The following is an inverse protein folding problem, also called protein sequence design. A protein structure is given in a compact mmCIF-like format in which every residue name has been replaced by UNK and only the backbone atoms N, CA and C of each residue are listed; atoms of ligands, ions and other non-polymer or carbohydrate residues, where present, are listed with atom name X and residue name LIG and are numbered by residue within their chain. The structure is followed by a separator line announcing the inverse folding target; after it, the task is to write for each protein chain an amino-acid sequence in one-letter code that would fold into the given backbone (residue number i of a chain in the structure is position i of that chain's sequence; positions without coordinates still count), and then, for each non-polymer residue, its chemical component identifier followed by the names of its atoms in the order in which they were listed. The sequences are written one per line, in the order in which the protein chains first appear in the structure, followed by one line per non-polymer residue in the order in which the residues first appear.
data_IF_276540080368
#
_entry.id   IF_276540080368
#
_cell.length_a   1.000
_cell.length_b   1.000
_cell.length_c   1.000
_cell.angle_alpha   90.00
_cell.angle_beta   90.00
_cell.angle_gamma   90.00
#
_symmetry.space_group_name_H-M   'P 1'
#
loop_
_entity.id
_entity.type
_entity.pdbx_description
1 polymer ?
#
# COMPACT_ATOMS: atom_id res chain seq x y z
N UNK A 1 5.43 1.82 -16.29
CA UNK A 1 4.36 1.49 -17.17
C UNK A 1 5.07 0.45 -17.94
N UNK A 2 4.92 -0.98 -17.34
CA UNK A 2 5.96 -1.72 -17.74
C UNK A 2 4.78 -2.89 -18.64
N UNK A 3 5.50 -3.90 -18.73
CA UNK A 3 4.80 -5.21 -18.82
C UNK A 3 4.08 -6.34 -17.89
N UNK A 4 2.92 -6.19 -17.72
CA UNK A 4 2.45 -6.99 -16.02
C UNK A 4 3.07 -8.28 -16.46
N UNK A 5 3.50 -8.97 -15.58
CA UNK A 5 2.79 -10.30 -15.06
C UNK A 5 1.59 -11.05 -14.97
N UNK A 6 1.02 -12.31 -15.72
CA UNK A 6 -0.23 -12.80 -15.09
C UNK A 6 -0.57 -12.65 -13.96
N UNK A 7 0.55 -12.66 -13.09
CA UNK A 7 -0.36 -12.37 -11.20
C UNK A 7 -0.67 -10.81 -11.16
N UNK A 8 -0.28 -9.69 -11.87
CA UNK A 8 -0.73 -8.63 -12.04
C UNK A 8 -1.69 -8.37 -12.66
N UNK A 9 -1.94 -8.89 -13.94
CA UNK A 9 -3.06 -9.02 -14.60
C UNK A 9 -4.25 -9.65 -13.82
N UNK A 10 -4.68 -10.81 -13.05
CA UNK A 10 -5.16 -11.00 -12.29
C UNK A 10 -5.95 -10.28 -11.16
N UNK A 11 -4.73 -9.79 -10.43
CA UNK A 11 -4.87 -8.63 -9.36
C UNK A 11 -5.85 -7.61 -9.60
N UNK A 12 -5.61 -7.03 -10.76
CA UNK A 12 -6.79 -6.03 -11.56
C UNK A 12 -7.70 -6.50 -12.21
N UNK A 13 -7.95 -7.69 -12.87
CA UNK A 13 -9.13 -8.03 -12.71
C UNK A 13 -10.04 -8.76 -11.88
N UNK A 14 -9.44 -9.25 -10.75
CA UNK A 14 -10.41 -9.46 -9.58
C UNK A 14 -9.71 -9.12 -8.25
N UNK A 15 -9.73 -7.94 -7.96
CA UNK A 15 -9.29 -7.41 -6.40
C UNK A 15 -9.40 -8.04 -5.29
N UNK A 16 -8.76 -8.01 -4.56
CA UNK A 16 -9.41 -8.51 -3.20
C UNK A 16 -9.98 -7.15 -2.62
N UNK A 17 -10.99 -7.23 -2.08
CA UNK A 17 -12.05 -6.12 -0.94
C UNK A 17 -10.92 -5.59 -0.37
N UNK A 18 -10.86 -4.25 0.10
CA UNK A 18 -9.43 -3.93 1.01
C UNK A 18 -10.35 -2.39 1.42
N UNK A 19 -10.63 -2.15 3.05
CA UNK A 19 -10.79 -0.79 3.50
C UNK A 19 -9.42 -0.01 3.34
N UNK A 20 -8.39 -0.89 2.83
CA UNK A 20 -7.04 0.40 2.98
C UNK A 20 -7.01 1.55 1.57
N UNK A 21 -7.00 2.79 1.78
CA UNK A 21 -6.49 3.84 0.80
C UNK A 21 -5.37 4.34 0.63
N UNK A 22 -4.75 3.82 1.85
CA UNK A 22 -3.07 4.44 1.44
C UNK A 22 -2.11 3.57 1.75
N UNK A 23 -0.98 3.72 1.72
CA UNK A 23 0.12 2.52 1.89
C UNK A 23 1.37 3.25 2.04
N UNK A 24 2.37 2.60 2.44
CA UNK A 24 3.75 3.24 2.87
C UNK A 24 4.74 2.22 3.23
N UNK A 25 5.83 2.48 2.57
CA UNK A 25 7.22 1.25 2.34
C UNK A 25 8.09 2.05 3.87
N UNK A 26 8.39 1.57 4.87
CA UNK A 26 9.57 1.43 5.73
C UNK A 26 11.18 1.21 5.14
N UNK A 27 11.63 1.69 5.76
CA UNK A 27 13.03 1.76 5.52
C UNK A 27 13.69 -0.18 5.35
N UNK A 28 12.77 -0.82 5.96
CA UNK A 28 12.62 -2.53 6.21
C UNK A 28 12.14 -3.04 4.71
N UNK A 29 11.23 -2.29 4.03
CA UNK A 29 10.79 -2.55 3.05
C UNK A 29 9.17 -3.33 3.59
N UNK A 30 8.90 -3.44 4.77
CA UNK A 30 7.43 -3.98 5.19
C UNK A 30 6.16 -2.48 5.04
N UNK A 31 5.26 -2.98 4.57
CA UNK A 31 4.17 -2.34 3.63
C UNK A 31 3.67 -2.21 5.17
N UNK A 32 2.76 -0.44 5.43
CA UNK A 32 2.05 -0.06 6.55
C UNK A 32 0.56 0.76 5.38
N UNK A 33 -0.07 -0.16 5.60
CA UNK A 33 -1.45 0.15 5.26
C UNK A 33 -2.75 1.47 6.38
N UNK A 34 -3.29 2.32 5.42
CA UNK A 34 -4.25 2.95 6.26
C UNK A 34 -5.25 3.22 5.46
N UNK A 35 -6.63 3.22 6.35
CA UNK A 35 -7.55 3.30 5.90
C UNK A 35 -8.01 5.46 6.03
N UNK A 36 -7.56 5.81 6.39
CA UNK A 36 -7.57 7.07 6.37
C UNK A 36 -6.30 8.02 6.04
N UNK A 37 -6.52 9.24 5.93
CA UNK A 37 -5.43 10.06 5.86
C UNK A 37 -4.65 10.38 6.78
N UNK A 38 -4.92 10.09 8.22
CA UNK A 38 -4.92 10.46 9.77
C UNK A 38 -3.97 8.93 9.69
N UNK A 39 -4.76 8.20 9.61
CA UNK A 39 -3.80 6.84 9.87
C UNK A 39 -2.55 7.00 8.92
N UNK A 40 -2.64 6.89 7.63
CA UNK A 40 -1.59 7.43 7.23
C UNK A 40 -0.10 8.06 7.41
N UNK A 41 -0.53 9.38 8.06
CA UNK A 41 -0.01 10.42 9.01
C UNK A 41 0.76 9.78 9.96
N UNK A 42 -0.15 8.84 10.84
CA UNK A 42 0.72 8.24 11.90
C UNK A 42 1.31 6.99 11.61
N UNK A 43 1.10 6.50 10.25
CA UNK A 43 2.40 5.61 9.89
C UNK A 43 3.59 6.02 9.67
N UNK A 44 3.48 7.64 8.89
CA UNK A 44 4.82 8.13 8.92
C UNK A 44 5.38 8.29 9.76
N UNK A 45 4.92 9.05 10.49
CA UNK A 45 5.39 9.54 12.55
C UNK A 45 6.03 8.16 12.35
N UNK A 46 5.09 7.06 12.53
CA UNK A 46 5.55 5.98 13.71
C UNK A 46 6.85 5.29 12.98
N UNK A 47 6.89 5.09 11.75
CA UNK A 47 8.36 4.50 10.69
C UNK A 47 8.94 5.42 10.10
N UNK A 48 8.89 6.71 10.46
CA UNK A 48 9.88 8.08 10.07
C UNK A 48 9.92 7.95 8.54
N UNK A 49 8.77 7.79 7.89
CA UNK A 49 9.12 7.81 6.34
C UNK A 49 7.94 9.52 5.95
N UNK A 50 8.64 10.09 5.45
CA UNK A 50 8.52 11.60 4.69
C UNK A 50 8.01 11.65 3.28
#
# INVERSE_FOLDING_TARGET
IGAPSLSSLRAALDPEGSPYWYYLHDSERNIHFGRTAEEHEANRRKYNVW
#
